data_IF_861056011721
#
_entry.id   IF_861056011721
#
_cell.length_a   1.000
_cell.length_b   1.000
_cell.length_c   1.000
_cell.angle_alpha   90.00
_cell.angle_beta   90.00
_cell.angle_gamma   90.00
#
_symmetry.space_group_name_H-M   'P 1'
#
loop_
_entity.id
_entity.type
_entity.pdbx_description
1 polymer ?
#
# COMPACT_ATOMS: atom_id res chain seq x y z
N UNK A 1 -64.53 16.82 24.08
CA UNK A 1 -63.62 16.10 23.49
C UNK A 1 -63.15 17.36 22.20
N UNK A 2 -62.76 18.20 22.58
CA UNK A 2 -62.55 19.54 21.14
C UNK A 2 -61.52 19.35 20.24
N UNK A 3 -62.31 20.16 18.90
CA UNK A 3 -61.16 19.49 18.11
C UNK A 3 -59.48 20.37 18.12
N UNK A 4 -59.29 21.11 19.24
CA UNK A 4 -57.75 21.50 19.64
C UNK A 4 -56.82 20.16 20.07
N UNK A 5 -57.99 19.60 21.10
CA UNK A 5 -56.65 18.48 21.59
C UNK A 5 -56.46 17.67 20.61
N UNK A 6 -57.09 17.30 19.08
CA UNK A 6 -56.52 16.33 18.10
C UNK A 6 -55.57 17.00 17.34
N UNK A 7 -55.30 18.58 17.18
CA UNK A 7 -54.20 19.40 16.29
C UNK A 7 -53.11 18.97 17.39
N UNK A 8 -53.24 19.68 18.32
CA UNK A 8 -52.27 19.27 19.13
C UNK A 8 -51.59 18.40 19.37
N UNK A 9 -51.66 17.18 19.46
CA UNK A 9 -51.74 15.40 19.33
C UNK A 9 -50.84 15.33 18.15
N UNK A 10 -50.95 15.62 16.91
CA UNK A 10 -50.63 15.16 15.90
C UNK A 10 -49.28 16.42 15.26
N UNK A 11 -49.64 17.61 15.97
CA UNK A 11 -48.07 18.10 16.13
C UNK A 11 -47.45 17.42 16.47
N UNK A 12 -47.07 17.08 17.94
CA UNK A 12 -46.32 16.36 18.80
C UNK A 12 -45.96 15.02 18.07
N UNK A 13 -46.73 14.45 17.47
CA UNK A 13 -46.54 13.13 16.60
C UNK A 13 -45.35 13.72 15.68
N UNK A 14 -45.99 14.77 14.66
CA UNK A 14 -44.69 14.78 13.85
C UNK A 14 -43.65 15.55 13.75
N UNK A 15 -43.69 15.98 14.85
CA UNK A 15 -42.30 16.76 15.60
C UNK A 15 -41.29 15.43 15.66
N UNK A 16 -42.06 14.60 16.39
CA UNK A 16 -41.21 12.72 16.92
C UNK A 16 -41.10 12.16 15.70
N UNK A 17 -41.86 12.51 14.56
CA UNK A 17 -41.67 11.62 13.33
C UNK A 17 -40.02 12.32 12.79
N UNK A 18 -40.24 13.54 12.83
CA UNK A 18 -39.26 14.13 11.98
C UNK A 18 -37.95 14.17 13.06
N UNK A 19 -37.88 13.71 14.25
CA UNK A 19 -36.76 13.97 14.58
C UNK A 19 -36.48 12.23 14.25
N UNK A 20 -37.00 11.21 14.77
CA UNK A 20 -36.44 9.63 14.41
C UNK A 20 -36.08 9.71 13.02
N UNK A 21 -36.66 9.79 11.73
CA UNK A 21 -35.91 10.42 10.38
C UNK A 21 -34.78 11.16 10.52
N UNK A 22 -34.88 12.17 11.07
CA UNK A 22 -33.53 13.10 11.33
C UNK A 22 -32.17 12.19 11.97
N UNK A 23 -32.65 11.21 13.21
CA UNK A 23 -31.68 10.28 13.68
C UNK A 23 -31.00 9.60 12.84
N UNK A 24 -32.03 9.03 11.78
CA UNK A 24 -31.95 7.49 11.32
C UNK A 24 -31.32 7.91 9.69
N UNK A 25 -31.35 9.67 9.68
CA UNK A 25 -30.33 9.96 8.32
C UNK A 25 -28.87 10.11 8.84
N UNK A 26 -28.87 10.72 10.38
CA UNK A 26 -27.52 10.87 10.63
C UNK A 26 -26.72 9.43 11.10
N UNK A 27 -27.31 8.54 11.47
CA UNK A 27 -26.84 6.78 11.48
C UNK A 27 -26.69 6.11 10.02
N UNK A 28 -27.18 6.74 8.98
CA UNK A 28 -27.06 6.11 7.80
C UNK A 28 -25.58 7.05 6.96
N UNK A 29 -25.60 8.33 7.38
CA UNK A 29 -24.38 8.85 6.99
C UNK A 29 -23.17 8.74 7.97
N UNK A 30 -23.35 8.67 8.56
CA UNK A 30 -22.23 7.84 9.71
C UNK A 30 -21.62 6.27 9.44
N UNK A 31 -22.69 5.77 8.59
CA UNK A 31 -22.15 4.10 8.31
C UNK A 31 -21.72 3.99 7.61
N UNK A 32 -22.07 4.87 6.18
CA UNK A 32 -21.42 5.61 5.03
C UNK A 32 -19.93 5.87 5.22
N UNK A 33 -19.49 7.00 5.68
CA UNK A 33 -18.45 7.38 6.40
C UNK A 33 -17.78 6.74 6.49
N UNK A 34 -18.03 5.46 7.66
CA UNK A 34 -17.48 4.49 8.29
C UNK A 34 -16.72 3.46 7.10
N UNK A 35 -17.61 3.07 6.34
CA UNK A 35 -17.52 1.99 5.29
C UNK A 35 -16.56 2.47 3.57
N UNK A 36 -17.08 4.15 3.84
CA UNK A 36 -16.00 4.77 2.57
C UNK A 36 -14.64 5.04 3.03
N UNK A 37 -13.86 4.62 4.36
CA UNK A 37 -13.07 5.69 5.09
C UNK A 37 -11.94 4.12 4.85
N UNK A 38 -12.03 3.23 4.64
CA UNK A 38 -11.62 2.24 4.57
C UNK A 38 -10.79 2.08 3.44
N UNK A 39 -11.13 1.69 2.16
CA UNK A 39 -10.41 1.81 1.03
C UNK A 39 -9.52 2.81 1.14
N UNK A 40 -9.84 3.91 1.48
CA UNK A 40 -8.94 5.03 1.16
C UNK A 40 -7.72 5.09 1.85
N UNK A 41 -7.71 4.59 2.97
CA UNK A 41 -6.61 4.29 3.78
C UNK A 41 -5.65 3.28 3.44
N UNK A 42 -6.22 2.36 2.79
CA UNK A 42 -5.38 1.22 1.91
C UNK A 42 -5.06 1.92 0.73
N UNK A 43 -5.93 2.55 -0.06
CA UNK A 43 -4.82 2.89 -1.23
C UNK A 43 -4.32 4.33 -1.31
N UNK A 44 -4.04 4.89 0.20
CA UNK A 44 -3.22 6.00 0.87
C UNK A 44 -1.57 5.13 0.77
N UNK A 45 -2.09 3.81 1.62
CA UNK A 45 -0.59 3.23 2.25
C UNK A 45 0.04 2.46 1.26
N UNK A 46 -0.17 2.08 0.20
CA UNK A 46 -0.07 1.69 -1.16
C UNK A 46 0.89 2.49 -2.09
N UNK A 47 -0.35 3.83 -2.32
CA UNK A 47 0.76 4.97 -3.10
C UNK A 47 1.66 5.18 -2.15
N UNK A 48 1.81 5.69 -0.91
CA UNK A 48 3.02 6.15 -0.08
C UNK A 48 4.12 5.43 -0.64
N UNK A 49 4.21 3.88 -0.10
CA UNK A 49 4.42 2.72 -0.19
C UNK A 49 5.49 2.62 -1.52
N UNK A 50 4.46 2.70 -3.03
CA UNK A 50 5.08 3.03 -4.35
C UNK A 50 6.28 4.30 -4.40
N UNK A 51 5.41 5.28 -3.83
CA UNK A 51 6.43 6.41 -3.98
C UNK A 51 7.73 6.06 -3.48
N UNK A 52 7.91 5.85 -2.12
CA UNK A 52 8.73 5.51 -1.19
C UNK A 52 10.21 4.52 -2.36
N UNK A 53 9.36 3.49 -2.44
CA UNK A 53 10.22 2.57 -3.97
C UNK A 53 10.87 3.53 -4.85
N UNK A 54 10.12 4.07 -5.15
CA UNK A 54 10.62 4.81 -6.81
C UNK A 54 11.20 5.97 -6.40
N UNK A 55 11.28 6.84 -5.42
CA UNK A 55 12.36 7.94 -4.75
C UNK A 55 13.57 7.18 -4.14
N UNK A 56 13.85 5.77 -3.84
CA UNK A 56 14.78 5.46 -3.33
C UNK A 56 15.55 4.40 -4.89
N UNK A 57 14.47 4.01 -5.32
CA UNK A 57 15.35 3.22 -6.88
C UNK A 57 16.03 4.15 -7.34
N UNK A 58 15.33 5.45 -7.49
CA UNK A 58 15.89 6.77 -8.88
C UNK A 58 17.05 7.27 -7.49
N UNK A 59 16.94 7.40 -6.43
CA UNK A 59 18.57 7.81 -5.26
C UNK A 59 19.99 6.96 -5.49
N UNK A 60 19.51 5.44 -5.81
CA UNK A 60 19.76 4.03 -6.18
C UNK A 60 20.82 4.06 -7.54
N UNK A 61 19.74 4.75 -8.30
CA UNK A 61 20.28 4.74 -9.65
C UNK A 61 21.01 6.58 -10.06
N UNK A 62 20.76 7.24 -9.30
CA UNK A 62 21.45 8.25 -9.56
C UNK A 62 23.11 8.44 -8.42
N UNK A 63 23.19 7.18 -7.45
CA UNK A 63 24.40 6.89 -6.82
C UNK A 63 25.30 6.41 -7.91
N UNK A 64 24.73 5.03 -8.19
CA UNK A 64 25.42 4.20 -9.59
C UNK A 64 25.69 5.25 -10.63
N UNK A 65 25.42 6.16 -11.28
CA UNK A 65 25.74 6.77 -12.21
C UNK A 65 26.58 8.01 -11.92
N UNK A 66 26.56 8.56 -10.91
CA UNK A 66 27.63 9.28 -10.00
C UNK A 66 29.31 8.42 -9.77
N UNK A 67 28.99 7.10 -9.38
CA UNK A 67 30.27 5.96 -9.11
C UNK A 67 30.40 5.30 -10.61
N UNK A 68 30.22 6.17 -11.55
CA UNK A 68 30.60 5.50 -13.10
C UNK A 68 30.36 4.54 -13.46
N UNK A 69 29.02 4.03 -13.37
CA UNK A 69 28.04 3.05 -13.51
C UNK A 69 29.10 1.41 -13.07
N UNK A 70 29.21 1.37 -11.92
CA UNK A 70 29.87 -0.14 -11.58
C UNK A 70 29.34 -1.07 -11.99
N UNK A 71 29.54 -1.93 -11.91
CA UNK A 71 28.71 -3.35 -11.74
C UNK A 71 28.03 -4.12 -10.60
N UNK A 72 28.48 -3.21 -9.25
CA UNK A 72 28.49 -3.97 -7.97
C UNK A 72 28.15 -2.55 -7.29
N UNK A 73 27.04 -2.27 -6.62
CA UNK A 73 27.25 -1.16 -5.84
C UNK A 73 27.44 -1.51 -4.32
N UNK A 74 28.20 -0.90 -3.42
CA UNK A 74 28.56 -1.28 -2.23
C UNK A 74 27.65 -0.71 -1.04
N UNK A 75 26.44 -1.16 -0.52
CA UNK A 75 25.60 0.17 0.16
C UNK A 75 25.54 -0.39 1.56
N UNK A 76 25.47 0.78 2.41
CA UNK A 76 25.20 0.69 3.80
C UNK A 76 23.87 0.90 4.39
N UNK A 77 23.12 -0.11 5.04
CA UNK A 77 21.78 0.17 5.45
C UNK A 77 21.65 -0.05 6.75
N UNK A 78 20.60 0.00 7.51
CA UNK A 78 20.55 -0.13 9.01
C UNK A 78 21.16 -1.95 9.47
N UNK A 79 20.91 -2.80 8.18
CA UNK A 79 20.77 -4.24 8.50
C UNK A 79 22.42 -4.85 7.92
N UNK A 80 23.12 -3.65 7.77
CA UNK A 80 24.86 -4.10 7.50
C UNK A 80 25.35 -3.75 6.18
N UNK A 81 26.17 -4.14 5.63
CA UNK A 81 26.56 -4.14 4.19
C UNK A 81 26.26 -4.65 3.12
N UNK A 82 26.03 -4.44 1.91
CA UNK A 82 25.42 -5.41 0.97
C UNK A 82 25.94 -4.87 -0.24
N UNK A 83 26.34 -5.14 -1.20
CA UNK A 83 26.58 -5.64 -3.06
C UNK A 83 25.83 -5.32 -3.56
N UNK A 84 24.97 -4.52 -4.21
CA UNK A 84 23.91 -4.85 -5.43
C UNK A 84 24.40 -4.81 -6.90
N UNK A 85 24.21 -5.79 -7.61
CA UNK A 85 24.67 -5.59 -9.17
C UNK A 85 23.42 -4.91 -9.63
N UNK A 86 23.93 -3.90 -10.49
CA UNK A 86 23.42 -3.38 -11.33
C UNK A 86 23.28 -3.47 -12.93
N UNK A 87 22.48 -3.39 -13.54
CA UNK A 87 22.00 -3.68 -15.42
C UNK A 87 22.86 -2.60 -15.88
N UNK A 88 22.95 -2.70 -17.44
CA UNK A 88 23.98 -1.92 -17.75
C UNK A 88 22.55 -0.63 -17.83
N UNK A 89 21.36 -0.62 -17.45
CA UNK A 89 20.56 0.74 -17.61
C UNK A 89 20.30 1.37 -16.30
N UNK A 90 21.35 0.74 -15.29
CA UNK A 90 21.40 1.33 -14.14
C UNK A 90 20.06 0.92 -13.02
N UNK A 91 19.82 -0.30 -13.30
CA UNK A 91 18.75 -0.99 -12.63
C UNK A 91 19.37 -2.37 -11.91
N UNK A 92 18.62 -2.00 -10.22
CA UNK A 92 19.20 -3.69 -9.52
C UNK A 92 18.75 -4.89 -10.19
N UNK A 93 19.71 -5.78 -10.11
CA UNK A 93 19.22 -6.85 -10.67
C UNK A 93 19.01 -8.02 -10.25
N UNK A 94 17.54 -8.75 -10.07
CA UNK A 94 17.00 -9.53 -9.37
C UNK A 94 17.27 -11.20 -9.71
N UNK A 95 17.96 -12.24 -9.57
CA UNK A 95 18.03 -13.53 -10.07
C UNK A 95 17.97 -14.58 -9.02
N UNK A 96 17.37 -14.08 -7.33
CA UNK A 96 17.31 -15.16 -6.78
C UNK A 96 16.44 -14.31 -5.95
N UNK A 97 15.29 -15.49 -4.76
CA UNK A 97 14.55 -14.47 -3.85
C UNK A 97 15.58 -14.03 -2.74
N UNK A 98 16.74 -14.42 -2.34
CA UNK A 98 17.57 -13.88 -2.15
C UNK A 98 17.92 -12.12 -2.26
N UNK A 99 17.99 -12.22 -3.57
CA UNK A 99 18.06 -10.95 -4.27
C UNK A 99 16.66 -9.89 -3.86
N UNK A 100 15.55 -10.13 -4.68
CA UNK A 100 14.41 -9.60 -3.93
C UNK A 100 14.44 -9.20 -2.48
N UNK A 101 14.41 -10.02 -1.57
CA UNK A 101 14.54 -9.79 0.05
C UNK A 101 15.58 -8.34 0.41
N UNK A 102 16.95 -8.60 -0.53
CA UNK A 102 17.87 -8.02 0.04
C UNK A 102 17.69 -6.44 -0.52
N UNK A 103 17.05 -6.09 -1.85
CA UNK A 103 16.61 -5.17 -2.47
C UNK A 103 15.45 -4.68 -1.83
N UNK A 104 14.60 -5.11 -0.83
CA UNK A 104 13.37 -4.58 -0.05
C UNK A 104 14.22 -4.13 0.96
N UNK A 105 15.19 -4.87 1.74
CA UNK A 105 15.60 -4.10 2.70
C UNK A 105 16.28 -2.88 2.63
N UNK A 106 17.29 -3.22 1.22
CA UNK A 106 17.54 -1.58 1.03
C UNK A 106 17.08 -0.71 1.01
N UNK A 107 15.91 -0.79 0.17
CA UNK A 107 14.53 -0.01 -0.62
C UNK A 107 14.07 1.06 0.74
N UNK A 108 13.50 -0.24 2.17
CA UNK A 108 12.76 0.60 3.07
C UNK A 108 14.12 1.09 4.41
N UNK A 109 15.73 0.39 4.39
CA UNK A 109 16.57 0.98 5.04
C UNK A 109 16.35 0.17 6.42
N UNK A 110 15.88 -1.54 6.31
CA UNK A 110 15.60 -1.95 7.09
C UNK A 110 16.00 -3.72 6.75
N UNK A 111 16.19 -4.23 8.18
CA UNK A 111 16.59 -5.83 8.02
C UNK A 111 15.83 -6.64 9.19
N UNK A 112 14.89 -5.95 10.01
CA UNK A 112 14.21 -6.90 10.88
C UNK A 112 12.80 -7.44 10.27
N UNK A 113 12.79 -7.17 9.28
CA UNK A 113 11.43 -7.95 8.27
C UNK A 113 11.89 -8.97 7.91
N UNK A 114 11.87 -9.51 8.98
CA UNK A 114 11.51 -11.08 8.54
C UNK A 114 10.11 -11.47 7.51
N UNK A 115 10.53 -11.37 5.94
CA UNK A 115 9.56 -12.06 5.25
C UNK A 115 8.43 -13.55 5.89
N UNK A 116 9.13 -14.13 6.72
CA UNK A 116 8.68 -15.27 7.41
C UNK A 116 7.05 -14.70 8.64
N UNK A 117 7.16 -13.26 9.06
CA UNK A 117 6.49 -13.64 10.36
C UNK A 117 5.14 -12.03 10.16
N UNK A 118 5.42 -11.34 9.18
CA UNK A 118 4.70 -10.11 9.26
C UNK A 118 4.26 -9.97 7.59
N UNK A 119 3.14 -10.33 7.13
CA UNK A 119 2.13 -10.14 6.05
C UNK A 119 2.64 -9.71 4.91
N UNK A 120 4.08 -9.88 4.49
CA UNK A 120 5.02 -9.77 3.16
C UNK A 120 5.87 -11.19 2.83
N UNK A 121 5.34 -11.56 1.99
CA UNK A 121 6.17 -13.10 0.56
C UNK A 121 6.54 -11.83 -0.32
N UNK A 122 7.83 -12.59 -0.42
CA UNK A 122 8.90 -12.39 -2.09
C UNK A 122 9.18 -13.40 -2.48
N UNK A 123 8.34 -13.44 -3.66
CA UNK A 123 8.49 -14.55 -4.82
C UNK A 123 9.52 -14.12 -6.08
N UNK A 124 10.09 -14.44 -6.75
CA UNK A 124 10.72 -14.66 -7.80
C UNK A 124 9.83 -15.03 -8.95
N UNK A 125 9.25 -13.61 -9.84
CA UNK A 125 8.34 -14.61 -10.81
C UNK A 125 9.17 -15.38 -12.20
N UNK A 126 8.76 -16.67 -12.35
CA UNK A 126 9.72 -17.49 -13.35
C UNK A 126 9.78 -16.81 -14.61
N UNK A 127 9.25 -16.20 -14.97
CA UNK A 127 9.29 -15.80 -16.49
C UNK A 127 9.63 -14.21 -16.80
N UNK A 128 9.84 -13.65 -15.26
CA UNK A 128 10.47 -12.38 -15.51
C UNK A 128 11.69 -12.40 -14.54
N UNK A 129 12.20 -11.07 -15.11
CA UNK A 129 13.31 -10.69 -14.19
C UNK A 129 12.92 -9.39 -13.04
N UNK A 130 11.89 -9.92 -12.36
CA UNK A 130 11.00 -8.75 -11.34
C UNK A 130 10.82 -9.83 -9.93
N UNK A 131 10.48 -9.15 -8.96
CA UNK A 131 10.24 -9.53 -7.49
C UNK A 131 8.91 -8.85 -7.36
N UNK A 132 7.69 -9.72 -6.73
CA UNK A 132 6.65 -9.74 -6.18
C UNK A 132 7.00 -9.50 -4.84
N UNK A 133 6.09 -8.87 -4.59
CA UNK A 133 6.23 -8.21 -2.31
C UNK A 133 4.73 -8.43 -2.30
N UNK A 134 4.27 -9.61 -1.60
CA UNK A 134 2.93 -9.26 -0.96
C UNK A 134 2.76 -8.16 0.08
N UNK A 135 2.11 -7.86 0.50
CA UNK A 135 1.32 -7.07 1.55
C UNK A 135 0.02 -7.61 1.98
N UNK A 136 0.02 -8.52 3.20
CA UNK A 136 -1.42 -8.86 3.59
C UNK A 136 -2.20 -9.93 2.57
N UNK A 137 -3.41 -10.20 2.37
CA UNK A 137 -4.18 -10.33 1.26
C UNK A 137 -4.57 -9.39 0.88
N UNK A 138 -4.34 -7.84 0.72
CA UNK A 138 -4.70 -6.59 0.33
C UNK A 138 -4.09 -6.86 -1.11
N UNK A 139 -2.54 -6.30 -1.36
CA UNK A 139 -1.68 -5.61 -2.05
C UNK A 139 -0.68 -6.51 -2.53
N UNK A 140 0.15 -6.39 -3.52
CA UNK A 140 0.77 -6.60 -4.27
C UNK A 140 1.65 -5.98 -5.43
N UNK A 141 2.85 -6.03 -4.53
CA UNK A 141 4.27 -5.06 -5.44
C UNK A 141 4.87 -5.90 -6.45
N UNK A 142 5.11 -5.05 -7.39
CA UNK A 142 6.04 -5.49 -8.18
C UNK A 142 6.95 -4.97 -8.58
N UNK A 143 8.07 -5.47 -8.66
CA UNK A 143 9.25 -4.86 -9.63
C UNK A 143 9.92 -5.35 -10.66
N UNK A 144 9.94 -4.51 -11.72
CA UNK A 144 10.55 -5.28 -12.80
C UNK A 144 11.97 -4.86 -13.01
N UNK A 145 12.87 -5.51 -12.78
CA UNK A 145 14.47 -5.13 -13.23
C UNK A 145 15.26 -4.80 -14.73
N UNK A 146 14.14 -5.31 -16.03
CA UNK A 146 14.51 -4.76 -17.05
C UNK A 146 14.87 -3.62 -17.19
N UNK A 147 13.38 -2.43 -16.76
CA UNK A 147 13.10 -0.97 -17.30
C UNK A 147 13.22 -0.34 -15.67
N UNK A 148 13.31 -0.92 -14.52
CA UNK A 148 12.90 -0.11 -13.05
C UNK A 148 11.83 -0.10 -13.15
N UNK A 149 10.66 -0.62 -12.92
CA UNK A 149 9.59 0.09 -13.00
C UNK A 149 9.04 -0.72 -11.47
N UNK A 150 8.13 -0.38 -11.14
CA UNK A 150 7.33 -0.51 -9.93
C UNK A 150 6.01 -0.20 -9.80
N UNK A 151 5.17 -0.98 -10.02
CA UNK A 151 3.46 -0.77 -9.73
C UNK A 151 2.94 -1.45 -8.72
N UNK A 152 1.39 -1.29 -8.54
CA UNK A 152 0.93 -2.44 -7.46
C UNK A 152 -0.55 -3.06 -8.05
N UNK A 153 -0.72 -3.97 -7.46
CA UNK A 153 -2.40 -4.75 -7.71
C UNK A 153 -2.71 -4.82 -6.48
N UNK A 154 -4.46 -4.68 -6.33
CA UNK A 154 -4.93 -5.07 -5.42
C UNK A 154 -5.40 -6.93 -5.81
N UNK A 155 -5.20 -7.84 -4.91
CA UNK A 155 -4.98 -9.33 -4.51
C UNK A 155 -6.63 -9.65 -5.08
N UNK A 156 -7.49 -8.21 -4.97
CA UNK A 156 -8.68 -8.47 -4.82
C UNK A 156 -9.78 -9.91 -3.96
N UNK A 157 -9.62 -9.16 -2.89
CA UNK A 157 -10.78 -10.05 -2.15
C UNK A 157 -12.33 -9.97 -2.71
N UNK A 158 -12.33 -11.15 -2.97
CA UNK A 158 -13.96 -11.21 -2.74
C UNK A 158 -14.38 -11.56 -1.83
N UNK A 159 -15.10 -10.28 -0.93
CA UNK A 159 -15.59 -9.98 -0.26
C UNK A 159 -17.01 -10.78 -0.21
N UNK A 160 -17.23 -11.87 0.93
CA UNK A 160 -18.03 -12.81 0.77
C UNK A 160 -19.48 -12.13 1.84
#
# INVERSE_FOLDING_TARGET
>A
MTSDEVSEQGLKLNRFMAYVVLILLMVLMLLRAVMGVWPQAEQQLATETRNAWVNQLSMLRGRWLYESKPKELALSFQGGMSALSFSDLGWPIVSSKSDCTQLWQIIFDRSDIEFNNLLAQVDKVPSQKSCQYRFSDAWVFYYDASVGRVWWQDDGRVEF
#
